data_IF_231655806589
#
_entry.id   IF_231655806589
#
_cell.length_a   1.000
_cell.length_b   1.000
_cell.length_c   1.000
_cell.angle_alpha   90.00
_cell.angle_beta   90.00
_cell.angle_gamma   90.00
#
_symmetry.space_group_name_H-M   'P 1'
#
loop_
_entity.id
_entity.type
_entity.pdbx_description
1 polymer ?
#
# COMPACT_ATOMS: atom_id res chain seq x y z
N UNK A 1 -10.65 -4.69 -21.55
CA UNK A 1 -9.47 -4.75 -20.50
C UNK A 1 -10.29 -5.97 -19.93
N UNK A 2 -9.61 -6.90 -19.12
CA UNK A 2 -10.15 -7.54 -18.08
C UNK A 2 -10.95 -7.16 -16.97
N UNK A 3 -11.51 -7.67 -16.49
CA UNK A 3 -12.42 -6.67 -14.98
C UNK A 3 -12.33 -8.10 -14.40
N UNK A 4 -12.97 -7.77 -12.74
CA UNK A 4 -13.01 -8.43 -11.79
C UNK A 4 -13.43 -10.24 -11.85
N UNK A 5 -14.50 -9.69 -12.50
CA UNK A 5 -15.37 -11.19 -12.96
C UNK A 5 -14.28 -12.28 -13.59
N UNK A 6 -14.34 -11.64 -14.29
CA UNK A 6 -12.82 -12.57 -15.52
C UNK A 6 -12.02 -13.12 -14.81
N UNK A 7 -11.32 -11.93 -13.58
CA UNK A 7 -9.60 -12.32 -12.81
C UNK A 7 -10.60 -13.41 -11.99
N UNK A 8 -11.64 -13.53 -11.44
CA UNK A 8 -12.40 -14.49 -10.17
C UNK A 8 -12.64 -15.76 -11.23
N UNK A 9 -12.93 -15.64 -12.10
CA UNK A 9 -13.28 -16.66 -12.90
C UNK A 9 -12.00 -17.43 -13.13
N UNK A 10 -10.90 -17.17 -13.97
CA UNK A 10 -9.98 -17.14 -13.86
C UNK A 10 -9.03 -17.85 -12.81
N UNK A 11 -9.56 -17.64 -12.18
CA UNK A 11 -8.69 -17.81 -10.61
C UNK A 11 -9.24 -19.10 -10.03
N UNK A 12 -11.01 -19.25 -10.05
CA UNK A 12 -11.73 -20.57 -9.89
C UNK A 12 -10.92 -21.71 -11.14
N UNK A 13 -10.82 -21.21 -12.02
CA UNK A 13 -10.28 -22.60 -13.15
C UNK A 13 -8.67 -22.80 -13.01
N UNK A 14 -8.47 -22.12 -12.50
CA UNK A 14 -6.77 -22.48 -11.83
C UNK A 14 -6.61 -23.44 -10.56
N UNK A 15 -8.05 -23.62 -9.52
CA UNK A 15 -7.95 -23.91 -8.84
C UNK A 15 -7.35 -25.56 -8.94
N UNK A 16 -6.69 -25.75 -7.79
CA UNK A 16 -6.20 -27.30 -7.43
C UNK A 16 -4.95 -27.69 -8.96
N UNK A 17 -4.83 -27.12 -9.73
CA UNK A 17 -3.54 -26.55 -11.01
C UNK A 17 -2.34 -26.74 -9.92
N UNK A 18 -1.18 -27.33 -10.95
CA UNK A 18 0.28 -26.65 -10.37
C UNK A 18 0.57 -25.12 -10.30
N UNK A 19 0.87 -24.55 -9.24
CA UNK A 19 1.17 -23.46 -8.82
C UNK A 19 2.15 -22.93 -9.96
N UNK A 20 2.49 -23.26 -11.44
CA UNK A 20 3.25 -22.26 -11.73
C UNK A 20 1.80 -21.47 -13.16
N UNK A 21 0.70 -21.99 -12.80
CA UNK A 21 0.28 -22.30 -13.83
C UNK A 21 -1.16 -20.51 -13.31
N UNK A 22 -0.40 -19.71 -12.22
CA UNK A 22 -0.77 -18.54 -11.28
C UNK A 22 -0.20 -17.34 -12.52
N UNK A 23 1.30 -17.64 -13.04
CA UNK A 23 1.79 -17.09 -14.53
C UNK A 23 0.31 -16.19 -15.64
N UNK A 24 -0.55 -17.11 -15.70
CA UNK A 24 -1.63 -16.46 -16.44
C UNK A 24 -2.71 -15.37 -15.90
N UNK A 25 -2.62 -15.60 -14.71
CA UNK A 25 -3.18 -14.16 -13.73
C UNK A 25 -2.27 -12.70 -13.62
N UNK A 26 -1.29 -13.02 -14.80
CA UNK A 26 -0.34 -11.42 -14.66
C UNK A 26 -1.35 -10.47 -15.70
N UNK A 27 -1.32 -9.56 -15.13
CA UNK A 27 -2.42 -8.59 -16.50
C UNK A 27 -2.59 -7.52 -15.42
N UNK A 28 -3.80 -6.75 -16.07
CA UNK A 28 -4.41 -5.56 -15.95
C UNK A 28 -5.84 -5.79 -15.80
N UNK A 29 -6.49 -5.61 -14.74
CA UNK A 29 -7.71 -6.08 -14.49
C UNK A 29 -8.97 -4.42 -13.84
N UNK A 30 -9.20 -4.30 -14.40
CA UNK A 30 -10.57 -2.95 -14.21
C UNK A 30 -11.04 -3.50 -12.62
N UNK A 31 -11.35 -2.83 -11.64
CA UNK A 31 -12.51 -2.67 -10.70
C UNK A 31 -13.31 -1.47 -11.07
N UNK A 32 -14.23 -1.68 -9.97
CA UNK A 32 -14.93 -0.58 -10.01
C UNK A 32 -14.15 1.12 -9.49
N UNK A 33 -13.49 1.32 -8.79
CA UNK A 33 -13.08 2.24 -8.50
C UNK A 33 -11.45 2.47 -8.68
N UNK A 34 -10.71 1.13 -9.09
CA UNK A 34 -9.53 1.39 -9.05
C UNK A 34 -9.01 0.07 -10.12
N UNK A 35 -8.25 0.39 -10.61
CA UNK A 35 -7.18 -0.38 -11.83
C UNK A 35 -6.50 -1.54 -11.01
N UNK A 36 -6.91 -2.63 -10.87
CA UNK A 36 -5.36 -3.93 -10.44
C UNK A 36 -4.21 -4.30 -11.21
N UNK A 37 -2.74 -4.04 -11.14
CA UNK A 37 -1.86 -4.40 -12.27
C UNK A 37 -1.19 -5.32 -11.51
N UNK A 38 -1.19 -7.21 -12.07
CA UNK A 38 -0.54 -7.63 -11.50
C UNK A 38 1.28 -8.13 -12.12
N UNK A 39 2.03 -7.36 -11.95
CA UNK A 39 3.15 -7.43 -12.45
C UNK A 39 3.96 -8.67 -12.23
N UNK A 40 4.25 -8.84 -11.52
CA UNK A 40 4.99 -10.37 -11.62
C UNK A 40 4.33 -10.82 -10.32
N UNK A 41 3.87 -12.64 -11.00
CA UNK A 41 3.57 -13.69 -10.26
C UNK A 41 4.57 -14.25 -9.72
N UNK A 42 4.65 -14.87 -8.05
CA UNK A 42 5.99 -15.92 -7.89
C UNK A 42 5.99 -16.92 -8.60
N UNK A 43 7.28 -17.44 -8.49
CA UNK A 43 7.13 -18.63 -9.30
C UNK A 43 6.58 -19.81 -8.63
N UNK A 44 6.58 -19.85 -7.10
CA UNK A 44 6.59 -20.88 -6.07
C UNK A 44 6.05 -20.43 -4.51
N UNK A 45 5.02 -21.38 -3.96
CA UNK A 45 4.48 -20.78 -2.85
C UNK A 45 5.53 -20.05 -1.93
N UNK A 46 6.63 -20.42 -1.49
CA UNK A 46 8.20 -20.66 -0.64
C UNK A 46 8.38 -18.78 -1.42
N UNK A 47 8.65 -18.59 -2.44
CA UNK A 47 9.24 -17.84 -3.05
C UNK A 47 9.40 -16.20 -2.89
N UNK A 48 9.70 -15.41 -3.48
CA UNK A 48 9.37 -13.55 -2.90
C UNK A 48 7.60 -13.80 -3.92
N UNK A 49 7.08 -12.73 -3.04
CA UNK A 49 5.71 -12.99 -3.18
C UNK A 49 5.48 -12.05 -4.04
N UNK A 50 3.94 -12.48 -4.61
CA UNK A 50 3.58 -11.77 -6.28
C UNK A 50 3.97 -10.50 -6.25
N UNK A 51 4.37 -9.13 -6.86
CA UNK A 51 4.29 -7.57 -7.05
C UNK A 51 2.93 -7.36 -7.60
N UNK A 52 2.37 -6.26 -6.84
CA UNK A 52 1.40 -6.07 -7.72
C UNK A 52 0.89 -4.34 -7.19
N UNK A 53 0.30 -3.53 -8.05
CA UNK A 53 -0.28 -1.85 -8.11
C UNK A 53 -1.58 -2.58 -7.90
N UNK A 54 -2.16 -1.21 -7.36
CA UNK A 54 -3.39 -0.78 -7.67
C UNK A 54 -3.49 1.00 -7.96
N UNK A 55 -4.04 1.27 -9.40
CA UNK A 55 -4.06 2.87 -9.45
C UNK A 55 -5.41 3.58 -9.70
N UNK A 56 -5.27 4.58 -8.37
CA UNK A 56 -6.92 4.88 -7.99
C UNK A 56 -6.64 6.48 -8.65
N UNK A 57 -7.76 6.82 -9.50
CA UNK A 57 -7.42 7.88 -9.50
C UNK A 57 -8.17 9.57 -8.40
N UNK A 58 -7.56 10.26 -8.54
CA UNK A 58 -7.70 11.54 -7.48
C UNK A 58 -9.36 11.80 -7.47
N UNK A 59 -10.58 11.58 -8.37
CA UNK A 59 -11.31 11.88 -7.89
C UNK A 59 -12.34 10.66 -6.94
N UNK A 60 -11.94 9.32 -7.28
CA UNK A 60 -11.98 7.80 -6.57
C UNK A 60 -11.80 8.18 -4.91
N UNK A 61 -10.08 9.24 -5.24
CA UNK A 61 -9.64 8.70 -3.81
C UNK A 61 -9.91 10.09 -2.78
N UNK A 62 -10.70 11.13 -3.30
CA UNK A 62 -11.20 12.07 -2.75
C UNK A 62 -10.21 13.15 -1.97
N UNK A 63 -8.99 12.94 -1.88
CA UNK A 63 -8.22 13.85 -1.27
C UNK A 63 -8.19 15.44 -1.93
N UNK A 64 -8.25 16.30 -1.08
CA UNK A 64 -7.96 17.73 -0.92
C UNK A 64 -6.52 17.72 -1.58
N UNK A 65 -6.88 19.12 -2.54
CA UNK A 65 -5.36 19.35 -3.34
C UNK A 65 -4.57 20.08 -1.48
N UNK A 66 -5.35 20.43 -0.57
CA UNK A 66 -4.06 20.78 0.16
C UNK A 66 -3.44 19.78 0.79
N UNK A 67 -3.98 18.55 0.75
CA UNK A 67 -3.06 17.58 1.43
C UNK A 67 -1.87 16.79 0.60
N UNK A 68 -1.94 17.58 -0.50
CA UNK A 68 -0.87 17.29 -1.46
C UNK A 68 0.27 18.64 -2.67
N UNK A 69 -0.91 20.01 -1.85
CA UNK A 69 -0.25 20.88 -2.86
C UNK A 69 0.90 21.41 -2.77
N UNK A 70 2.22 21.12 -2.10
CA UNK A 70 3.72 20.83 -1.96
C UNK A 70 4.40 19.85 -2.11
N UNK A 71 5.68 19.35 -2.04
CA UNK A 71 6.45 18.69 -1.94
C UNK A 71 6.41 17.84 -0.01
N UNK A 72 6.74 18.68 0.82
CA UNK A 72 6.76 17.94 2.10
C UNK A 72 5.44 17.59 2.23
N UNK A 73 4.05 18.17 1.96
CA UNK A 73 2.63 17.65 2.23
C UNK A 73 2.27 16.27 1.09
N UNK A 74 2.96 16.37 0.20
CA UNK A 74 3.00 15.49 -1.13
C UNK A 74 3.59 13.83 -0.19
N UNK A 75 5.10 14.26 0.03
CA UNK A 75 5.86 12.67 1.10
C UNK A 75 4.81 12.77 2.20
N UNK A 76 4.15 13.95 2.94
CA UNK A 76 3.67 13.13 3.59
C UNK A 76 2.40 12.20 4.07
N UNK A 77 1.40 12.57 2.98
CA UNK A 77 0.37 12.03 2.63
C UNK A 77 0.98 10.83 2.07
N UNK A 78 1.90 10.38 0.99
CA UNK A 78 2.19 9.05 0.77
C UNK A 78 2.62 8.09 1.70
N UNK A 79 3.29 8.80 2.89
CA UNK A 79 3.93 7.77 3.82
C UNK A 79 2.40 7.67 4.69
N UNK A 80 1.48 8.52 5.34
CA UNK A 80 0.46 8.36 5.97
C UNK A 80 -0.14 6.78 4.97
N UNK A 81 -0.35 7.18 3.71
CA UNK A 81 -1.55 6.35 3.39
C UNK A 81 -0.35 4.62 2.97
N UNK A 82 1.00 4.77 3.39
CA UNK A 82 1.64 3.60 3.68
C UNK A 82 1.12 2.89 4.90
N UNK A 83 1.29 4.10 6.16
CA UNK A 83 0.86 3.44 6.84
C UNK A 83 -0.39 2.78 7.33
N UNK A 84 -1.39 3.50 6.81
CA UNK A 84 -2.67 3.02 6.63
C UNK A 84 -2.73 1.51 6.39
N UNK A 85 -2.12 1.38 5.00
CA UNK A 85 -2.72 0.14 4.03
C UNK A 85 -1.87 -0.93 4.85
N UNK A 86 -0.43 -0.72 5.60
CA UNK A 86 -0.39 -1.70 6.37
C UNK A 86 -0.94 -1.61 7.09
N UNK A 87 -1.89 -0.97 8.09
CA UNK A 87 -2.38 -1.28 9.28
C UNK A 87 -3.92 -2.24 8.73
N UNK A 88 -4.51 -1.54 7.55
CA UNK A 88 -5.55 -2.55 7.01
C UNK A 88 -5.34 -3.73 7.11
N UNK A 89 -4.27 -3.81 6.36
CA UNK A 89 -3.66 -4.75 5.85
C UNK A 89 -3.68 -6.12 6.86
N UNK A 90 -3.23 -5.45 8.06
CA UNK A 90 -3.23 -6.33 9.02
C UNK A 90 -4.38 -6.79 10.15
N UNK A 91 -5.11 -5.90 10.25
CA UNK A 91 -6.99 -6.62 10.12
C UNK A 91 -7.33 -7.68 9.31
N UNK A 92 -7.23 -6.91 8.13
CA UNK A 92 -8.02 -7.96 6.90
C UNK A 92 -7.04 -9.17 6.42
N UNK A 93 -5.79 -9.17 6.20
CA UNK A 93 -5.38 -10.40 5.86
C UNK A 93 -5.01 -11.36 6.75
N UNK A 94 -5.71 -12.34 6.29
CA UNK A 94 -5.32 -13.75 6.80
C UNK A 94 -4.58 -14.83 6.26
N UNK A 95 -3.96 -15.16 7.21
CA UNK A 95 -3.15 -16.54 6.91
C UNK A 95 -3.97 -17.78 5.86
N UNK A 96 -3.85 -17.66 4.47
CA UNK A 96 -4.83 -18.83 3.79
C UNK A 96 -3.57 -19.95 3.15
N UNK A 97 -3.19 -20.78 3.80
CA UNK A 97 -2.48 -21.99 3.31
C UNK A 97 -1.07 -22.19 3.66
N UNK A 98 -0.53 -22.62 2.61
CA UNK A 98 1.25 -22.91 3.40
C UNK A 98 2.53 -21.99 3.33
N UNK A 99 2.85 -20.70 4.03
CA UNK A 99 3.70 -20.46 3.96
C UNK A 99 3.31 -18.89 4.28
N UNK A 100 3.84 -17.75 3.33
CA UNK A 100 3.27 -16.63 3.47
C UNK A 100 1.92 -16.54 2.66
N UNK A 101 1.39 -17.30 2.51
CA UNK A 101 0.02 -17.29 1.71
C UNK A 101 -1.45 -16.34 2.01
N UNK A 102 -1.35 -15.79 1.69
CA UNK A 102 -2.99 -15.32 1.83
C UNK A 102 -3.13 -13.70 2.53
N UNK A 103 -1.53 -13.25 2.12
CA UNK A 103 -1.09 -12.66 2.84
C UNK A 103 -0.92 -11.29 1.99
N UNK A 104 -1.50 -10.09 1.90
CA UNK A 104 -1.18 -8.14 1.17
C UNK A 104 -0.38 -7.71 2.68
N UNK A 105 0.91 -7.63 1.84
CA UNK A 105 1.62 -6.68 2.20
C UNK A 105 2.71 -5.97 1.46
N UNK A 106 2.18 -4.62 2.14
CA UNK A 106 2.95 -3.25 1.79
C UNK A 106 4.48 -3.14 2.59
N UNK A 107 5.43 -2.12 1.98
CA UNK A 107 6.75 -2.23 2.85
C UNK A 107 6.44 -1.04 4.14
N UNK A 108 6.94 -1.89 5.26
CA UNK A 108 6.76 -1.24 6.04
C UNK A 108 7.61 -0.02 6.74
N UNK A 109 7.18 0.96 7.35
CA UNK A 109 8.29 2.19 7.35
C UNK A 109 8.44 2.11 9.20
N UNK A 110 9.33 3.03 9.00
CA UNK A 110 9.63 3.48 10.75
C UNK A 110 9.17 4.44 11.10
N UNK A 111 9.91 5.52 11.67
CA UNK A 111 9.82 6.18 12.68
C UNK A 111 9.45 7.78 11.25
N UNK A 112 10.96 7.38 10.55
CA UNK A 112 11.02 8.10 9.45
C UNK A 112 10.30 8.82 8.10
N UNK A 113 9.67 10.08 8.29
CA UNK A 113 8.63 9.96 6.87
C UNK A 113 9.73 10.24 5.58
N UNK A 114 10.02 9.69 4.69
CA UNK A 114 11.02 9.53 3.40
C UNK A 114 10.11 9.44 2.27
N UNK A 115 10.64 10.53 1.18
CA UNK A 115 9.84 9.93 -0.43
C UNK A 115 10.08 8.26 -0.65
N UNK A 116 9.37 7.66 -0.85
CA UNK A 116 9.16 6.04 -1.16
C UNK A 116 8.44 5.50 -2.86
N UNK A 117 8.58 4.49 -2.88
CA UNK A 117 7.61 3.82 -3.93
C UNK A 117 6.55 2.97 -3.32
N UNK A 118 6.08 2.75 -2.18
CA UNK A 118 4.86 2.20 -1.53
C UNK A 118 3.88 2.86 -2.27
N UNK A 119 3.50 3.95 -1.86
CA UNK A 119 2.50 4.87 -2.29
C UNK A 119 3.23 6.28 -3.29
N UNK A 120 2.81 6.36 -4.55
CA UNK A 120 2.98 7.57 -5.39
C UNK A 120 2.14 8.77 -5.64
N UNK A 121 2.42 9.45 -5.71
CA UNK A 121 1.04 10.71 -6.42
C UNK A 121 1.63 10.69 -7.78
N UNK A 122 0.52 10.68 -8.60
CA UNK A 122 0.89 10.51 -10.27
C UNK A 122 0.43 11.56 -10.63
N UNK A 123 0.32 11.93 -12.04
CA UNK A 123 -0.22 12.68 -12.56
C UNK A 123 -1.88 12.00 -13.13
N UNK A 124 -2.25 11.41 -12.83
CA UNK A 124 -3.66 10.53 -12.93
C UNK A 124 -3.90 10.39 -11.55
N UNK A 125 -3.45 10.36 -10.36
CA UNK A 125 -3.84 9.69 -9.22
C UNK A 125 -3.12 8.99 -8.47
N UNK A 126 -3.23 7.85 -7.44
CA UNK A 126 -2.58 7.48 -6.54
C UNK A 126 -2.28 6.47 -6.83
N UNK A 127 -1.04 5.82 -6.83
CA UNK A 127 -0.13 4.52 -7.29
C UNK A 127 0.10 3.59 -6.02
N UNK A 128 -0.62 2.23 -5.72
CA UNK A 128 -0.11 2.03 -4.95
C UNK A 128 0.64 0.73 -4.82
N UNK A 129 2.02 0.05 -4.37
CA UNK A 129 2.49 -0.95 -4.75
C UNK A 129 2.97 -1.81 -3.08
N UNK A 130 2.63 -2.95 -3.94
CA UNK A 130 2.33 -4.07 -2.61
C UNK A 130 2.21 -5.52 -3.02
N UNK A 131 2.42 -6.24 -1.81
CA UNK A 131 2.91 -7.38 -2.19
C UNK A 131 1.84 -8.27 -2.01
N UNK A 132 1.53 -9.61 -2.76
CA UNK A 132 0.58 -10.86 -2.33
C UNK A 132 1.08 -12.24 -2.59
N UNK A 133 0.90 -12.76 -1.40
CA UNK A 133 1.67 -14.13 -1.33
C UNK A 133 0.02 -15.29 -1.67
N UNK A 134 0.11 -15.43 -2.88
CA UNK A 134 -0.83 -16.40 -3.72
C UNK A 134 -0.92 -17.45 -3.08
N UNK A 135 -2.27 -18.10 -2.82
CA UNK A 135 -2.98 -18.86 -2.06
C UNK A 135 -2.28 -20.23 -2.56
N UNK A 136 -1.77 -21.50 -2.20
CA UNK A 136 -1.32 -22.85 -2.38
C UNK A 136 -1.67 -23.91 -0.99
N UNK A 137 -1.89 -24.97 -1.33
CA UNK A 137 -1.64 -26.54 -0.74
C UNK A 137 -0.46 -27.03 -1.49
N UNK A 138 0.56 -26.89 -0.36
CA UNK A 138 1.82 -27.68 -1.27
C UNK A 138 2.49 -26.69 -2.55
N UNK A 139 2.30 -27.90 -3.47
CA UNK A 139 2.56 -26.75 -4.85
C UNK A 139 1.13 -26.62 -5.77
N UNK A 140 -0.27 -27.02 -5.16
CA UNK A 140 -1.39 -27.06 -5.71
C UNK A 140 -2.11 -25.56 -5.50
N UNK A 141 -2.83 -25.39 -6.64
CA UNK A 141 -3.24 -23.43 -6.47
C UNK A 141 -4.68 -23.87 -5.37
N UNK A 142 -4.53 -23.02 -4.22
CA UNK A 142 -5.96 -22.73 -4.07
C UNK A 142 -6.47 -21.39 -4.25
N UNK A 143 -7.58 -21.67 -5.51
CA UNK A 143 -8.09 -20.52 -6.38
C UNK A 143 -9.10 -20.05 -5.95
N UNK A 144 -10.19 -20.72 -5.61
CA UNK A 144 -10.96 -19.90 -4.59
C UNK A 144 -10.64 -18.79 -3.69
N UNK A 145 -9.85 -19.74 -2.67
CA UNK A 145 -9.01 -18.16 -2.01
C UNK A 145 -8.18 -17.59 -2.12
N UNK A 146 -7.61 -17.79 -3.53
CA UNK A 146 -6.99 -16.30 -4.24
C UNK A 146 -8.34 -15.30 -4.72
N UNK A 147 -9.20 -15.73 -5.12
CA UNK A 147 -10.45 -15.13 -5.55
C UNK A 147 -11.22 -14.04 -4.23
N UNK A 148 -10.97 -14.47 -3.14
CA UNK A 148 -10.94 -13.73 -2.01
C UNK A 148 -10.39 -13.06 -1.88
N UNK A 149 -9.24 -13.10 -1.47
CA UNK A 149 -7.73 -12.71 -1.19
C UNK A 149 -7.83 -11.55 -2.76
N UNK A 150 -7.84 -11.64 -3.59
CA UNK A 150 -7.50 -10.26 -4.46
C UNK A 150 -8.97 -9.71 -5.33
N UNK A 151 -10.40 -10.48 -4.95
CA UNK A 151 -11.35 -9.84 -5.14
C UNK A 151 -12.64 -9.46 -3.90
N UNK A 152 -11.96 -9.52 -2.73
CA UNK A 152 -12.94 -9.30 -1.89
C UNK A 152 -11.66 -8.28 -0.77
N UNK A 153 -11.21 -9.01 -0.40
CA UNK A 153 -9.90 -8.55 0.65
C UNK A 153 -9.84 -7.46 0.30
N UNK A 154 -8.75 -7.32 -1.20
CA UNK A 154 -7.76 -6.16 -1.60
C UNK A 154 -9.37 -5.08 -2.08
N UNK A 155 -10.26 -5.45 -2.56
CA UNK A 155 -10.75 -3.96 -3.00
C UNK A 155 -11.03 -3.39 -1.44
N UNK A 156 -11.61 -3.98 -0.33
CA UNK A 156 -11.62 -3.73 1.19
C UNK A 156 -10.61 -2.97 1.49
N UNK A 157 -9.14 -3.71 1.45
CA UNK A 157 -8.29 -3.02 2.17
C UNK A 157 -8.14 -1.63 1.17
N UNK A 158 -8.25 -1.14 0.04
CA UNK A 158 -8.28 -0.32 -0.87
C UNK A 158 -9.38 0.84 -0.21
N UNK A 159 -10.21 0.35 -0.45
CA UNK A 159 -11.37 1.03 -0.10
C UNK A 159 -11.15 2.03 1.93
N UNK A 160 -10.54 1.18 2.61
CA UNK A 160 -10.41 1.65 3.65
C UNK A 160 -9.04 2.23 4.10
N UNK A 161 -7.98 2.33 3.06
CA UNK A 161 -6.65 2.83 3.25
C UNK A 161 -6.31 4.04 2.23
N UNK A 162 -7.17 3.92 1.36
CA UNK A 162 -6.81 4.85 0.46
C UNK A 162 -7.92 5.81 -0.35
N UNK A 163 -9.16 5.72 0.64
CA UNK A 163 -10.00 7.08 0.29
C UNK A 163 -10.06 7.89 1.21
N UNK A 164 -10.39 9.31 0.90
CA UNK A 164 -10.07 10.23 2.31
C UNK A 164 -11.30 10.10 3.18
N UNK A 165 -12.67 9.91 2.50
CA UNK A 165 -13.68 9.94 3.42
C UNK A 165 -13.96 8.54 4.65
N UNK A 166 -12.64 7.71 4.32
CA UNK A 166 -13.06 6.57 4.77
C UNK A 166 -11.38 6.54 6.17
N UNK A 167 -10.73 7.67 5.90
CA UNK A 167 -9.65 8.35 6.92
C UNK A 167 -10.07 9.05 8.45
N UNK A 168 -9.45 8.98 9.11
CA UNK A 168 -9.40 10.00 10.16
C UNK A 168 -8.67 11.32 9.83
N UNK A 169 -9.65 12.50 9.29
CA UNK A 169 -9.02 13.31 8.57
C UNK A 169 -8.24 14.35 10.15
N UNK A 170 -8.15 14.57 11.41
CA UNK A 170 -7.75 15.21 11.85
C UNK A 170 -6.17 14.42 11.84
N UNK A 171 -6.24 13.02 12.42
CA UNK A 171 -4.77 12.26 12.38
C UNK A 171 -4.18 12.46 10.73
N UNK A 172 -4.86 12.33 9.79
CA UNK A 172 -4.28 12.82 8.52
C UNK A 172 -3.79 14.09 8.63
N UNK A 173 -4.46 14.95 9.15
CA UNK A 173 -3.86 16.37 8.80
C UNK A 173 -2.89 16.54 9.86
N UNK A 174 -3.00 16.57 11.16
CA UNK A 174 -2.08 16.34 12.32
C UNK A 174 -0.29 16.23 11.42
N UNK A 175 -0.33 14.79 10.81
CA UNK A 175 0.70 14.13 10.37
C UNK A 175 1.53 14.85 9.35
N UNK A 176 0.19 15.71 8.40
CA UNK A 176 0.78 16.25 7.17
C UNK A 176 1.41 17.78 7.76
N UNK A 177 1.09 18.42 8.60
CA UNK A 177 1.80 19.18 9.31
C UNK A 177 2.70 19.19 9.88
N UNK A 178 2.78 18.55 10.85
CA UNK A 178 4.36 17.62 11.59
C UNK A 178 4.95 17.94 10.56
N UNK A 179 5.07 17.10 9.30
CA UNK A 179 6.39 16.97 9.05
C UNK A 179 6.23 18.53 7.78
N UNK A 180 5.31 18.49 7.26
CA UNK A 180 5.47 20.42 6.59
C UNK A 180 6.05 21.54 7.79
N UNK A 181 5.64 21.33 8.61
CA UNK A 181 6.40 22.55 9.78
C UNK A 181 7.81 22.05 9.99
N UNK A 182 7.72 20.33 10.75
CA UNK A 182 9.50 19.96 10.05
C UNK A 182 10.61 20.52 8.99
N UNK A 183 9.81 20.34 7.82
CA UNK A 183 10.54 20.70 6.65
C UNK A 183 10.66 22.74 6.50
N UNK A 184 9.66 22.82 6.91
CA UNK A 184 9.76 24.65 6.94
C UNK A 184 10.88 25.34 8.03
N UNK A 185 10.88 24.80 9.22
CA UNK A 185 11.98 24.93 10.46
C UNK A 185 13.55 24.51 9.69
N UNK A 186 13.77 23.31 8.80
CA UNK A 186 15.09 23.39 8.34
C UNK A 186 15.52 23.87 7.35
N UNK A 187 14.28 24.30 6.38
CA UNK A 187 14.66 25.47 5.68
C UNK A 187 15.19 26.72 6.34
N UNK A 188 15.01 26.93 7.44
CA UNK A 188 15.27 28.42 7.70
C UNK A 188 16.44 28.93 8.22
N UNK A 189 17.03 27.39 8.46
CA UNK A 189 18.33 27.19 9.77
C UNK A 189 19.38 28.13 9.08
N UNK A 190 19.69 28.01 8.00
CA UNK A 190 20.83 28.97 7.41
C UNK A 190 20.20 30.44 7.24
N UNK A 191 19.15 30.78 7.43
CA UNK A 191 18.71 32.45 7.27
C UNK A 191 19.06 32.57 8.56
N UNK A 192 18.56 31.71 9.90
CA UNK A 192 18.86 32.49 11.08
C UNK A 192 20.19 31.90 11.57
N UNK A 193 21.51 31.41 10.53
CA UNK A 193 22.29 31.29 10.94
C UNK A 193 23.11 30.24 12.27
N UNK A 194 22.09 28.97 11.78
CA UNK A 194 22.14 27.94 13.00
C UNK A 194 22.21 26.59 11.87
N UNK A 195 23.03 25.60 11.70
CA UNK A 195 23.31 24.33 11.65
C UNK A 195 22.36 23.19 12.12
N UNK A 196 21.62 23.67 13.02
CA UNK A 196 20.83 22.67 14.20
C UNK A 196 19.76 23.20 14.68
N UNK A 197 18.76 22.82 15.04
CA UNK A 197 17.71 23.10 15.79
C UNK A 197 17.05 22.47 16.61
N UNK A 198 17.03 22.25 18.33
CA UNK A 198 16.28 21.15 19.03
C UNK A 198 15.36 21.85 19.99
N UNK A 199 14.19 21.30 19.60
CA UNK A 199 12.70 22.10 20.25
C UNK A 199 12.82 21.57 21.60
N UNK A 200 12.72 22.60 22.42
CA UNK A 200 12.55 22.24 23.59
C UNK A 200 11.57 21.37 24.01
N UNK A 201 11.46 20.57 25.23
CA UNK A 201 10.28 19.37 25.29
C UNK A 201 10.65 17.87 24.62
N UNK A 202 12.21 18.32 23.11
CA UNK A 202 12.44 17.01 22.51
C UNK A 202 12.70 15.47 23.10
N UNK A 203 12.04 14.50 22.74
CA UNK A 203 12.04 13.25 24.08
C UNK A 203 13.43 12.90 23.00
N UNK A 204 14.72 12.85 23.54
CA UNK A 204 15.64 12.31 21.91
C UNK A 204 16.15 10.96 22.84
N UNK A 205 16.10 10.37 24.30
CA UNK A 205 16.35 8.82 24.26
C UNK A 205 15.35 7.57 23.73
N UNK A 206 15.94 6.86 22.79
CA UNK A 206 15.33 5.78 22.48
C UNK A 206 15.47 4.77 23.82
N UNK A 207 14.02 3.95 23.45
CA UNK A 207 13.94 2.96 24.53
C UNK A 207 14.97 1.92 24.73
N UNK A 208 15.48 1.85 23.21
CA UNK A 208 16.54 0.67 23.14
C UNK A 208 17.32 1.19 21.86
N UNK A 209 18.66 0.77 22.22
CA UNK A 209 19.58 0.83 20.82
C UNK A 209 19.76 -0.13 20.27
N UNK A 210 19.26 -1.60 20.33
CA UNK A 210 18.71 -2.22 19.40
C UNK A 210 17.23 -2.34 19.06
#
# INVERSE_FOLDING_TARGET
MADRLHLRQLLHQLNDRSYKAYKDIRGRYQFPEFLLCIDRVQGDPFAAPSQVRVLMSYEVAGFPLQTYQNRSRAIALCDYLTRQFCQVCTQISDRRGTGNSGLIQMLRVGQEVLSRTSIILTQQGIEARFTVGLPAQGRRILGYQAGVLLCEDLPEIVEQSLKYENLLAEELQAHIETVEDAEALRSQLSQNQLVAFVADGAILPRRSGV
#
